data_IF_516011814521
#
_entry.id   IF_516011814521
#
_cell.length_a   1.000
_cell.length_b   1.000
_cell.length_c   1.000
_cell.angle_alpha   90.00
_cell.angle_beta   90.00
_cell.angle_gamma   90.00
#
_symmetry.space_group_name_H-M   'P 1'
#
loop_
_entity.id
_entity.type
_entity.pdbx_description
1 polymer ?
#
# COMPACT_ATOMS: atom_id res chain seq x y z
N UNK A 1 10.78 -26.10 -0.68
CA UNK A 1 11.06 -24.80 -1.11
C UNK A 1 9.40 -23.96 -0.28
N UNK A 2 9.79 -23.39 0.76
CA UNK A 2 8.62 -22.97 1.26
C UNK A 2 8.46 -21.50 0.95
N UNK A 3 7.49 -21.14 0.20
CA UNK A 3 7.23 -20.03 -0.03
C UNK A 3 5.97 -19.51 0.99
N UNK A 4 7.31 -18.27 1.74
CA UNK A 4 6.26 -17.64 3.05
C UNK A 4 5.46 -17.10 2.24
N UNK A 5 4.27 -17.38 2.70
CA UNK A 5 2.92 -16.28 2.58
C UNK A 5 3.52 -15.02 2.30
N UNK A 6 2.77 -14.32 1.88
CA UNK A 6 3.44 -12.62 2.13
C UNK A 6 2.29 -12.34 3.12
N UNK A 7 1.83 -13.11 3.90
CA UNK A 7 1.44 -11.99 5.48
C UNK A 7 1.94 -10.77 5.96
N UNK A 8 2.06 -9.89 4.84
CA UNK A 8 2.36 -8.73 5.59
C UNK A 8 1.73 -8.49 6.91
N UNK A 9 1.74 -8.64 7.74
CA UNK A 9 0.80 -8.98 9.46
C UNK A 9 0.05 -7.52 9.49
N UNK A 10 -1.55 -7.23 9.41
CA UNK A 10 -2.23 -6.08 9.68
C UNK A 10 -1.52 -6.31 11.07
N UNK A 11 -0.40 -5.31 10.92
CA UNK A 11 0.02 -4.62 12.13
C UNK A 11 -0.75 -3.48 13.10
N UNK A 12 -1.58 -3.64 13.81
CA UNK A 12 -2.35 -2.51 14.55
C UNK A 12 -1.60 -1.85 15.21
N UNK A 13 -0.95 -0.72 15.25
CA UNK A 13 0.21 0.14 15.69
C UNK A 13 -0.74 1.60 16.48
N UNK A 14 -0.45 2.25 17.27
CA UNK A 14 -0.70 3.54 17.83
C UNK A 14 0.28 4.30 16.65
N UNK A 15 -0.23 4.34 15.78
CA UNK A 15 0.85 5.41 14.70
C UNK A 15 0.50 7.01 15.41
N UNK A 16 1.72 7.48 15.77
CA UNK A 16 1.62 8.93 16.59
C UNK A 16 0.65 9.67 16.07
N UNK A 17 0.32 10.53 16.40
CA UNK A 17 -1.19 11.38 15.89
C UNK A 17 0.19 13.12 15.23
N UNK A 18 -0.54 12.75 14.29
CA UNK A 18 -0.07 14.66 13.74
C UNK A 18 -0.67 15.57 13.94
N UNK A 19 -2.06 15.20 14.30
CA UNK A 19 -2.76 15.97 14.53
C UNK A 19 -4.35 15.16 14.55
N UNK A 20 -5.50 15.72 15.15
CA UNK A 20 -6.83 14.86 15.20
C UNK A 20 -7.76 15.67 14.34
N UNK A 21 -9.06 14.94 13.63
CA UNK A 21 -10.47 15.13 13.21
C UNK A 21 -11.72 14.69 13.80
N UNK A 22 -12.47 15.75 14.06
CA UNK A 22 -13.78 14.77 14.98
C UNK A 22 -13.42 14.16 16.08
N UNK A 23 -12.21 13.99 16.85
CA UNK A 23 -11.99 13.74 17.97
C UNK A 23 -11.48 12.19 17.76
N UNK A 24 -11.11 12.21 16.34
CA UNK A 24 -10.03 11.06 16.21
C UNK A 24 -8.74 11.26 15.75
N UNK A 25 -7.60 10.42 15.91
CA UNK A 25 -5.85 11.24 15.90
C UNK A 25 -6.08 10.54 14.64
N UNK A 26 -5.47 10.98 13.77
CA UNK A 26 -4.77 10.50 12.65
C UNK A 26 -3.60 10.19 12.64
N UNK A 27 -3.39 9.13 11.42
CA UNK A 27 -2.35 8.54 11.13
C UNK A 27 -0.69 8.51 10.66
N UNK A 28 0.58 8.40 11.21
CA UNK A 28 1.46 8.50 10.86
C UNK A 28 1.56 8.25 9.14
N UNK A 29 0.88 8.96 8.28
CA UNK A 29 1.14 8.51 6.88
C UNK A 29 2.48 8.52 6.35
N UNK A 30 4.14 8.80 7.24
CA UNK A 30 5.13 8.52 7.17
C UNK A 30 5.66 7.13 7.33
N UNK A 31 4.59 6.32 8.33
CA UNK A 31 4.85 5.03 8.96
C UNK A 31 5.29 4.18 8.03
N UNK A 32 6.81 3.07 7.60
CA UNK A 32 7.11 2.81 7.19
C UNK A 32 6.41 1.33 6.22
N UNK A 33 4.93 1.05 7.07
CA UNK A 33 4.07 -0.01 6.67
C UNK A 33 2.89 1.19 6.29
N UNK A 34 3.03 2.70 6.02
CA UNK A 34 1.28 3.36 5.19
C UNK A 34 2.00 3.41 3.95
N UNK A 35 1.71 2.72 2.57
CA UNK A 35 1.41 3.02 1.66
C UNK A 35 0.30 4.19 1.15
N UNK A 36 1.14 5.54 0.64
CA UNK A 36 0.14 6.16 0.04
C UNK A 36 0.13 6.82 -1.05
N UNK A 37 -0.33 7.22 -1.97
CA UNK A 37 -0.08 7.89 -3.67
C UNK A 37 0.82 8.67 -3.11
N UNK A 38 1.92 8.53 -4.04
CA UNK A 38 3.24 9.23 -3.88
C UNK A 38 3.61 9.07 -5.56
N UNK A 39 3.70 9.85 -6.63
CA UNK A 39 4.38 10.00 -7.61
C UNK A 39 5.81 10.21 -7.42
N UNK A 40 6.78 9.49 -8.04
CA UNK A 40 8.40 9.87 -7.83
C UNK A 40 8.92 10.07 -8.93
N UNK A 41 8.19 10.53 -10.33
CA UNK A 41 8.51 10.65 -11.76
C UNK A 41 9.55 9.56 -12.44
N UNK A 42 9.93 8.33 -11.78
CA UNK A 42 10.48 7.52 -12.43
C UNK A 42 9.93 6.91 -13.01
N UNK A 43 10.46 6.15 -14.18
CA UNK A 43 9.91 5.13 -15.08
C UNK A 43 9.64 3.88 -14.87
N UNK A 44 8.85 3.24 -15.30
CA UNK A 44 8.70 1.39 -15.30
C UNK A 44 10.34 0.66 -15.69
N UNK A 45 10.59 1.44 -16.60
CA UNK A 45 12.15 0.96 -16.83
C UNK A 45 13.09 1.47 -16.38
N UNK A 46 13.30 2.61 -15.36
CA UNK A 46 14.05 2.68 -14.39
C UNK A 46 13.68 2.16 -13.17
N UNK A 47 12.54 1.73 -12.51
CA UNK A 47 12.17 1.39 -11.79
C UNK A 47 12.81 -0.16 -11.49
N UNK A 48 12.83 -1.13 -12.99
CA UNK A 48 12.84 -2.60 -12.91
C UNK A 48 14.20 -2.37 -13.21
N UNK A 49 15.27 -1.33 -13.65
CA UNK A 49 16.83 -1.12 -13.36
C UNK A 49 16.88 -0.56 -11.56
N UNK A 50 16.58 -0.14 -11.11
CA UNK A 50 16.89 -0.37 -9.61
C UNK A 50 17.01 -1.27 -8.50
N UNK A 51 15.52 -1.99 -9.43
CA UNK A 51 15.23 -3.26 -8.20
C UNK A 51 16.57 -4.27 -8.45
N UNK A 52 16.80 -4.86 -10.01
CA UNK A 52 17.95 -5.46 -10.44
C UNK A 52 19.23 -4.98 -9.65
N UNK A 53 19.63 -3.44 -9.81
CA UNK A 53 20.85 -3.09 -9.04
C UNK A 53 20.73 -3.28 -7.83
N UNK A 54 19.68 -3.06 -6.83
CA UNK A 54 19.62 -3.02 -5.37
C UNK A 54 19.97 -4.56 -5.23
N UNK A 55 19.05 -5.62 -6.04
CA UNK A 55 19.59 -7.28 -5.51
C UNK A 55 21.26 -7.47 -5.84
N UNK A 56 21.96 -7.32 -6.83
CA UNK A 56 23.05 -7.13 -7.06
C UNK A 56 24.08 -6.97 -5.39
N UNK A 57 23.82 -5.08 -4.86
CA UNK A 57 24.21 -4.35 -4.29
C UNK A 57 23.99 -5.41 -2.95
N UNK A 58 22.89 -5.72 -2.42
CA UNK A 58 22.33 -6.75 -1.82
C UNK A 58 23.04 -7.88 -1.80
N UNK A 59 22.80 -8.95 -2.78
CA UNK A 59 23.93 -10.19 -2.42
C UNK A 59 25.51 -9.76 -1.93
N UNK A 60 26.40 -9.09 -2.63
CA UNK A 60 27.50 -8.50 -2.19
C UNK A 60 27.37 -8.18 -0.89
N UNK A 61 26.38 -7.97 0.26
CA UNK A 61 26.23 -7.36 1.22
C UNK A 61 25.48 -9.00 2.18
N UNK A 62 25.42 -9.94 1.18
CA UNK A 62 24.55 -10.63 1.71
C UNK A 62 23.17 -10.55 2.46
N UNK A 63 22.46 -9.52 2.09
CA UNK A 63 21.43 -9.04 2.85
C UNK A 63 19.86 -9.30 1.99
N UNK A 64 19.09 -10.34 2.55
CA UNK A 64 18.11 -10.87 1.49
C UNK A 64 16.76 -9.96 1.71
N UNK A 65 16.30 -9.25 0.40
CA UNK A 65 14.58 -8.57 0.57
C UNK A 65 14.74 -8.12 1.79
N UNK A 66 13.81 -8.07 2.73
CA UNK A 66 13.35 -7.50 3.83
C UNK A 66 14.42 -7.38 4.93
N UNK A 67 15.55 -7.79 4.71
CA UNK A 67 16.73 -7.43 5.52
C UNK A 67 17.54 -6.36 5.05
N UNK A 68 17.26 -5.92 3.82
CA UNK A 68 17.91 -4.68 3.25
C UNK A 68 17.11 -3.17 3.65
N UNK A 69 17.45 -2.75 3.94
CA UNK A 69 16.44 -1.44 4.21
C UNK A 69 16.57 -0.71 2.95
N UNK A 70 17.42 -0.82 1.87
CA UNK A 70 17.16 -0.06 0.89
C UNK A 70 16.27 -0.75 0.01
N UNK A 71 16.05 -1.92 0.14
CA UNK A 71 15.09 -3.12 -0.46
C UNK A 71 13.86 -2.63 0.02
N UNK A 72 13.50 -2.23 1.35
CA UNK A 72 12.38 -2.20 2.16
C UNK A 72 11.34 -0.53 1.09
N UNK A 73 13.07 0.64 1.40
CA UNK A 73 12.92 2.28 0.58
C UNK A 73 12.14 1.71 -0.55
N UNK A 74 12.79 0.92 -1.45
CA UNK A 74 12.31 1.12 -2.85
C UNK A 74 11.13 0.12 -2.77
N UNK A 75 10.84 -0.70 -2.19
CA UNK A 75 9.50 -1.13 -2.16
C UNK A 75 8.63 -0.53 -1.95
N UNK A 76 8.75 0.42 -0.83
CA UNK A 76 7.72 1.64 -0.44
C UNK A 76 7.46 2.45 -2.00
N UNK A 77 8.43 3.29 -2.11
CA UNK A 77 8.05 4.15 -3.41
C UNK A 77 7.72 3.36 -4.72
N UNK A 78 8.17 2.09 -4.76
CA UNK A 78 7.63 1.71 -6.06
C UNK A 78 5.89 1.10 -6.06
N UNK A 79 5.79 0.93 -4.84
CA UNK A 79 4.66 0.40 -4.51
C UNK A 79 3.63 1.31 -4.14
N UNK A 80 4.13 2.63 -3.54
CA UNK A 80 3.40 4.40 -3.88
C UNK A 80 3.07 4.74 -5.16
N UNK A 81 3.39 4.68 -6.22
CA UNK A 81 3.19 4.71 -7.33
C UNK A 81 1.97 4.35 -7.59
N UNK A 82 1.09 3.14 -7.77
CA UNK A 82 -0.37 2.80 -7.63
C UNK A 82 -0.47 3.06 -6.69
N UNK A 83 -0.71 3.34 -5.28
CA UNK A 83 -1.32 2.89 -3.90
C UNK A 83 -2.44 4.72 -4.16
N UNK A 84 -3.69 3.95 -3.16
CA UNK A 84 -4.53 5.17 -3.06
C UNK A 84 -4.26 5.77 -2.18
N UNK A 85 -4.85 7.24 -2.59
CA UNK A 85 -4.23 8.62 -1.61
C UNK A 85 -4.92 8.28 -0.30
N UNK A 86 -4.49 7.28 0.55
CA UNK A 86 -4.85 6.88 1.92
C UNK A 86 -5.55 8.65 2.76
N UNK A 87 -4.54 9.09 2.25
CA UNK A 87 -4.40 11.04 2.91
C UNK A 87 -4.94 11.32 2.91
N UNK A 88 -5.71 11.29 1.75
CA UNK A 88 -6.65 12.15 0.99
C UNK A 88 -7.91 11.65 1.40
N UNK A 89 -8.64 10.49 1.25
CA UNK A 89 -8.96 9.37 2.00
C UNK A 89 -9.76 9.33 3.38
N UNK A 90 -8.45 9.07 4.02
CA UNK A 90 -8.82 9.60 5.29
C UNK A 90 -9.55 10.77 5.96
N UNK A 91 -8.95 11.53 5.62
CA UNK A 91 -8.72 13.11 5.80
C UNK A 91 -10.30 13.35 5.27
N UNK A 92 -10.58 13.34 4.19
CA UNK A 92 -12.28 14.09 3.52
C UNK A 92 -13.29 13.07 4.55
N UNK A 93 -13.03 11.54 4.67
CA UNK A 93 -13.91 10.99 5.48
C UNK A 93 -14.10 11.58 6.78
N UNK A 94 -12.57 11.48 7.07
CA UNK A 94 -12.70 12.55 8.58
C UNK A 94 -13.66 13.14 8.75
N UNK A 95 -13.42 14.07 7.84
CA UNK A 95 -13.99 15.18 8.13
C UNK A 95 -16.21 15.53 7.70
N UNK A 96 -16.25 14.56 6.86
CA UNK A 96 -17.66 14.17 6.84
C UNK A 96 -18.12 13.69 7.84
N UNK A 97 -17.59 12.59 8.66
CA UNK A 97 -18.13 12.00 10.05
C UNK A 97 -18.18 13.45 11.16
N UNK A 98 -17.20 14.21 10.88
CA UNK A 98 -17.20 15.47 12.04
C UNK A 98 -18.36 16.34 11.60
N UNK A 99 -18.40 16.64 10.68
CA UNK A 99 -19.18 17.67 9.99
C UNK A 99 -20.36 17.34 10.50
N UNK A 100 -20.94 15.74 10.41
CA UNK A 100 -22.44 15.29 10.80
C UNK A 100 -22.36 15.31 12.64
N UNK A 101 -21.15 15.15 13.31
CA UNK A 101 -21.35 15.87 14.57
C UNK A 101 -21.60 16.71 14.90
N UNK A 102 -22.01 17.93 14.73
CA UNK A 102 -21.52 19.49 14.88
C UNK A 102 -23.18 19.61 14.12
N UNK A 103 -24.49 19.08 14.29
CA UNK A 103 -25.83 19.45 14.13
C UNK A 103 -25.89 18.57 12.70
N UNK A 104 -26.76 17.55 12.54
CA UNK A 104 -28.15 17.29 11.72
C UNK A 104 -28.32 15.82 12.14
N UNK A 105 -29.55 15.80 12.69
CA UNK A 105 -30.24 14.72 12.75
C UNK A 105 -30.58 13.49 11.21
N UNK A 106 -29.27 13.79 10.57
CA UNK A 106 -29.57 13.02 8.88
C UNK A 106 -28.47 11.81 9.05
N UNK A 107 -28.57 10.99 8.71
CA UNK A 107 -27.83 9.62 8.26
C UNK A 107 -27.17 10.43 7.51
N UNK A 108 -25.74 9.70 7.65
CA UNK A 108 -24.85 10.29 6.84
C UNK A 108 -24.89 10.10 5.14
N UNK A 109 -25.36 11.56 4.72
CA UNK A 109 -25.27 10.91 3.30
C UNK A 109 -23.72 10.47 2.16
N UNK A 110 -23.58 9.07 2.21
CA UNK A 110 -22.79 8.17 1.50
C UNK A 110 -22.67 8.59 0.17
N UNK A 111 -23.68 9.12 -0.24
CA UNK A 111 -23.72 9.43 -1.84
C UNK A 111 -22.11 10.69 -1.79
N UNK A 112 -22.57 11.44 -1.26
CA UNK A 112 -22.21 12.79 -1.22
C UNK A 112 -20.65 12.60 -0.86
N UNK A 113 -19.92 11.83 -0.25
CA UNK A 113 -19.41 11.51 0.41
C UNK A 113 -17.83 11.25 -0.83
N UNK A 114 -18.90 10.64 -1.90
CA UNK A 114 -18.31 9.93 -2.73
C UNK A 114 -17.75 10.47 -4.17
N UNK A 115 -16.55 11.46 -3.69
CA UNK A 115 -16.18 11.89 -5.09
C UNK A 115 -14.49 11.73 -5.32
N UNK A 116 -14.39 10.67 -4.11
CA UNK A 116 -12.59 9.88 -3.86
C UNK A 116 -12.97 8.60 -3.41
N UNK A 117 -13.93 8.29 -2.97
CA UNK A 117 -14.22 6.83 -2.28
C UNK A 117 -15.09 6.71 -1.29
N UNK A 118 -15.42 5.49 -0.89
CA UNK A 118 -16.88 5.61 -0.38
C UNK A 118 -16.49 5.38 1.07
N UNK A 119 -16.98 5.90 2.40
CA UNK A 119 -16.51 5.90 3.90
C UNK A 119 -17.89 5.12 4.39
N UNK A 120 -17.48 3.83 4.77
CA UNK A 120 -18.52 3.30 5.79
C UNK A 120 -18.89 3.50 7.10
N UNK A 121 -19.54 4.00 7.86
CA UNK A 121 -19.57 4.52 9.25
C UNK A 121 -20.66 3.64 9.81
N UNK A 122 -20.42 2.88 10.82
CA UNK A 122 -21.34 2.47 11.96
C UNK A 122 -21.13 2.84 13.74
N UNK A 123 -22.76 3.19 14.42
CA UNK A 123 -22.23 3.32 15.32
C UNK A 123 -22.77 2.96 16.34
N UNK A 124 -21.71 1.86 17.16
CA UNK A 124 -22.67 1.06 17.83
C UNK A 124 -23.36 1.48 18.99
N UNK A 125 -23.95 0.81 19.94
CA UNK A 125 -24.98 1.09 20.57
C UNK A 125 -24.04 1.66 22.04
N UNK A 126 -24.53 3.06 22.77
CA UNK A 126 -24.22 3.81 23.35
C UNK A 126 -22.69 3.07 24.61
N UNK A 127 -21.49 3.77 24.39
CA UNK A 127 -20.66 3.70 25.39
C UNK A 127 -19.27 2.88 24.83
N UNK A 128 -18.82 2.54 23.58
CA UNK A 128 -17.68 1.89 23.28
C UNK A 128 -17.39 1.61 21.79
N UNK A 129 -16.76 2.65 21.23
CA UNK A 129 -16.34 2.02 19.72
C UNK A 129 -16.93 3.01 17.79
N UNK A 130 -16.12 4.01 18.06
CA UNK A 130 -16.12 4.57 16.69
C UNK A 130 -15.65 3.29 15.60
N UNK A 131 -16.62 2.69 14.39
CA UNK A 131 -15.99 1.84 13.42
C UNK A 131 -15.97 2.76 12.31
N UNK A 132 -14.71 3.06 11.91
CA UNK A 132 -14.88 3.79 10.44
C UNK A 132 -14.13 2.71 9.44
N UNK A 133 -15.22 2.68 8.51
CA UNK A 133 -13.94 1.89 6.55
C UNK A 133 -13.92 2.95 6.10
N UNK A 134 -13.07 3.34 5.48
CA UNK A 134 -12.49 3.81 3.90
C UNK A 134 -12.39 3.03 3.16
N UNK A 135 -12.73 3.16 2.03
CA UNK A 135 -12.77 2.93 0.71
C UNK A 135 -11.72 3.48 -0.23
N UNK A 136 -11.16 3.35 -1.53
CA UNK A 136 -10.44 3.78 -2.44
C UNK A 136 -12.07 4.12 -3.45
N UNK A 137 -11.65 4.71 -4.38
CA UNK A 137 -12.91 4.91 -5.82
C UNK A 137 -13.13 3.34 -6.63
N UNK A 138 -12.14 2.47 -6.42
CA UNK A 138 -12.12 0.90 -6.56
C UNK A 138 -13.47 0.48 -5.83
N UNK A 139 -13.91 0.56 -4.67
CA UNK A 139 -14.20 -0.32 -3.86
C UNK A 139 -13.51 -0.80 -2.96
N UNK A 140 -12.41 -0.77 -3.03
CA UNK A 140 -10.99 -1.27 -2.26
C UNK A 140 -11.03 -0.82 -0.62
N UNK A 141 -11.39 -1.65 0.55
CA UNK A 141 -10.91 -1.07 1.64
C UNK A 141 -9.66 -0.44 1.94
N UNK A 142 -8.97 0.40 2.34
CA UNK A 142 -7.79 1.24 2.36
C UNK A 142 -7.11 1.34 3.71
N UNK A 143 -8.21 1.52 4.52
CA UNK A 143 -8.12 1.77 6.32
C UNK A 143 -9.23 1.29 7.37
N UNK A 144 -9.25 1.20 7.90
CA UNK A 144 -10.28 1.08 9.22
C UNK A 144 -9.70 1.96 10.69
N UNK A 145 -10.49 2.42 11.62
CA UNK A 145 -10.30 2.51 12.53
C UNK A 145 -10.91 2.73 13.56
N UNK A 146 -10.60 1.87 14.63
CA UNK A 146 -11.84 1.51 16.17
C UNK A 146 -10.81 1.61 16.91
N UNK A 147 -11.87 1.68 18.03
CA UNK A 147 -10.76 1.61 19.69
C UNK A 147 -9.60 0.61 19.41
N UNK A 148 -8.88 -0.10 18.93
CA UNK A 148 -7.79 -0.72 18.65
C UNK A 148 -6.73 0.19 17.45
N UNK A 149 -7.39 1.61 17.68
CA UNK A 149 -6.45 2.08 16.82
C UNK A 149 -6.80 1.74 15.23
N UNK A 150 -5.45 2.92 14.28
CA UNK A 150 -5.92 2.38 12.73
C UNK A 150 -5.16 1.19 12.16
N UNK A 151 -6.13 0.69 11.15
CA UNK A 151 -5.72 -0.78 10.32
C UNK A 151 -5.93 -0.12 8.97
N UNK A 152 -4.29 -0.47 8.37
CA UNK A 152 -4.29 -0.23 6.84
C UNK A 152 -4.25 -1.37 6.16
N UNK A 153 -4.88 -1.56 5.16
CA UNK A 153 -5.40 -2.47 4.44
C UNK A 153 -4.61 -2.25 2.68
N UNK A 154 -4.09 -3.58 2.47
CA UNK A 154 -2.93 -3.45 0.94
C UNK A 154 -4.15 -3.71 -0.08
N UNK A 155 -4.29 -2.93 -1.05
CA UNK A 155 -5.56 -3.17 -2.56
C UNK A 155 -4.51 -3.72 -3.15
N UNK A 156 -5.49 -4.42 -4.23
CA UNK A 156 -5.01 -5.57 -5.23
C UNK A 156 -4.01 -4.94 -6.07
N UNK A 157 -3.78 -3.68 -6.38
CA UNK A 157 -2.76 -2.83 -7.29
C UNK A 157 -1.59 -3.20 -6.56
N UNK A 158 -1.66 -2.58 -5.61
CA UNK A 158 -0.37 -2.84 -4.59
C UNK A 158 0.38 -3.98 -4.31
N UNK A 159 -0.37 -5.18 -3.94
CA UNK A 159 0.41 -6.33 -3.85
C UNK A 159 0.17 -7.09 -5.45
N UNK A 160 -0.35 -7.24 -6.47
CA UNK A 160 0.59 -6.86 -7.86
C UNK A 160 1.82 -6.30 -7.67
N UNK A 161 1.58 -5.01 -7.54
CA UNK A 161 3.03 -4.40 -7.82
C UNK A 161 4.35 -4.48 -6.62
N UNK A 162 4.28 -4.78 -5.73
CA UNK A 162 4.76 -5.59 -4.97
C UNK A 162 5.17 -7.20 -5.12
N UNK A 163 4.56 -7.75 -5.64
CA UNK A 163 4.68 -9.07 -6.15
C UNK A 163 5.80 -9.29 -7.69
N UNK A 164 5.44 -8.24 -8.31
CA UNK A 164 6.28 -7.98 -9.45
C UNK A 164 7.55 -7.21 -9.17
N UNK A 165 7.90 -6.57 -8.08
CA UNK A 165 9.27 -6.16 -7.58
C UNK A 165 9.73 -7.51 -6.87
N UNK A 166 9.13 -8.30 -6.45
CA UNK A 166 9.84 -9.24 -5.90
C UNK A 166 10.13 -10.08 -6.71
N UNK A 167 9.79 -10.40 -8.14
CA UNK A 167 9.75 -11.41 -9.15
C UNK A 167 11.12 -10.88 -9.54
N UNK A 168 11.26 -9.49 -10.02
CA UNK A 168 12.01 -8.90 -10.50
C UNK A 168 13.49 -8.91 -9.65
N UNK A 169 13.35 -8.93 -8.41
CA UNK A 169 14.73 -8.68 -7.34
C UNK A 169 15.18 -10.23 -6.98
N UNK A 170 14.14 -11.46 -7.23
CA UNK A 170 14.60 -12.89 -7.08
C UNK A 170 15.18 -13.36 -7.98
N UNK A 171 15.16 -12.71 -9.61
CA UNK A 171 15.73 -13.04 -10.97
C UNK A 171 16.66 -12.32 -10.39
N UNK A 172 16.59 -11.25 -10.00
CA UNK A 172 18.48 -10.61 -10.52
C UNK A 172 19.38 -11.56 -9.38
N UNK A 173 18.81 -11.25 -8.21
CA UNK A 173 19.65 -11.90 -6.78
C UNK A 173 20.15 -13.66 -7.08
N UNK A 174 19.60 -14.32 -8.03
CA UNK A 174 19.22 -15.33 -8.24
C UNK A 174 20.37 -15.59 -9.83
N UNK A 175 20.26 -14.66 -10.53
CA UNK A 175 21.73 -14.45 -11.28
C UNK A 175 23.00 -13.78 -10.69
N UNK A 176 23.14 -12.95 -9.60
CA UNK A 176 24.27 -12.52 -8.55
C UNK A 176 24.74 -13.85 -8.17
N UNK A 177 23.90 -14.55 -7.57
CA UNK A 177 24.60 -15.79 -6.87
C UNK A 177 25.00 -17.17 -8.07
N UNK A 178 24.79 -16.94 -9.10
CA UNK A 178 25.25 -17.39 -10.15
C UNK A 178 26.73 -17.16 -10.57
N UNK A 179 26.82 -15.79 -10.26
CA UNK A 179 27.64 -14.70 -11.28
C UNK A 179 27.59 -14.65 -12.48
N UNK A 180 26.03 -14.57 -12.78
CA UNK A 180 25.70 -13.60 -14.11
C UNK A 180 26.33 -12.06 -13.97
N UNK A 181 26.82 -11.49 -15.08
CA UNK A 181 27.33 -9.62 -14.40
C UNK A 181 25.56 -9.23 -14.77
N UNK A 182 25.10 -8.24 -13.79
CA UNK A 182 24.46 -7.15 -14.47
C UNK A 182 24.32 -6.82 -15.87
N UNK A 183 23.51 -7.15 -16.40
CA UNK A 183 23.24 -6.33 -17.84
C UNK A 183 23.07 -5.15 -18.19
N UNK A 184 24.31 -4.43 -18.47
CA UNK A 184 23.81 -2.97 -18.76
C UNK A 184 22.98 -2.58 -19.73
N UNK A 185 21.37 -2.36 -19.06
CA UNK A 185 20.28 -1.94 -19.68
C UNK A 185 20.07 -2.70 -21.23
N UNK A 186 19.11 -3.11 -21.14
CA UNK A 186 18.04 -3.29 -22.07
C UNK A 186 16.74 -2.37 -22.03
N UNK A 187 17.14 -1.07 -22.92
CA UNK A 187 16.09 -0.38 -23.44
C UNK A 187 15.23 -1.04 -24.07
N UNK A 188 13.99 -1.25 -24.12
CA UNK A 188 12.85 -1.43 -24.80
C UNK A 188 13.03 -2.62 -25.66
N UNK A 189 12.42 -3.81 -25.41
CA UNK A 189 11.32 -4.71 -25.82
C UNK A 189 10.98 -5.99 -25.13
N UNK A 190 9.91 -5.88 -24.06
CA UNK A 190 9.19 -7.14 -23.47
C UNK A 190 7.60 -7.01 -23.87
N UNK A 191 7.34 -6.77 -25.16
CA UNK A 191 5.68 -7.30 -25.35
C UNK A 191 4.69 -8.24 -23.91
N UNK A 192 4.02 -7.70 -23.78
CA UNK A 192 2.99 -8.10 -22.93
C UNK A 192 2.64 -9.76 -23.24
N UNK A 193 2.98 -10.45 -22.61
CA UNK A 193 2.72 -11.76 -22.75
C UNK A 193 2.06 -12.30 -21.26
N UNK A 194 1.15 -11.95 -21.03
CA UNK A 194 -0.43 -12.19 -20.09
C UNK A 194 -0.52 -13.50 -20.84
N UNK A 195 0.03 -14.47 -20.41
CA UNK A 195 -0.67 -16.09 -20.83
C UNK A 195 -1.89 -15.76 -19.85
N UNK A 196 -3.10 -15.87 -20.20
CA UNK A 196 -3.94 -16.06 -19.54
C UNK A 196 -4.47 -17.41 -19.24
N UNK A 197 -3.89 -17.46 -17.67
CA UNK A 197 -4.44 -19.10 -17.67
C UNK A 197 -5.94 -19.67 -17.98
N UNK A 198 -6.23 -20.72 -19.20
CA UNK A 198 -7.00 -21.37 -19.88
C UNK A 198 -7.61 -22.66 -18.88
N UNK A 199 -8.44 -22.21 -18.39
CA UNK A 199 -8.82 -23.17 -17.23
C UNK A 199 -10.31 -23.92 -17.83
N UNK A 200 -9.92 -25.05 -18.80
CA UNK A 200 -11.10 -26.00 -19.20
C UNK A 200 -11.11 -26.60 -18.21
N UNK A 201 -13.12 -26.35 -18.40
CA UNK A 201 -13.50 -27.36 -17.79
C UNK A 201 -13.44 -28.65 -16.92
#
# INVERSE_FOLDING_TARGET
MQVDSFQTSSRQRGLSATGSIGGIPLPDFNDKYVFSKKKSGISQAEYRQYIREQAYKDFAKGQFQNKSEEFNRLMKQYTSEVSPDRQGIIVSGLKAVSGNRQNVLKPIDILATLLEGEVRYQKLPSGSSEYIEFYDKNGEMVATYSNQGWTMYTTNAEAARQTQMCLIYNEAWGNAKRGIPLAAGETAHVENQYHGFDAKA
#
